data_IF_449334396626
#
_entry.id   IF_449334396626
#
_cell.length_a   1.000
_cell.length_b   1.000
_cell.length_c   1.000
_cell.angle_alpha   90.00
_cell.angle_beta   90.00
_cell.angle_gamma   90.00
#
_symmetry.space_group_name_H-M   'P 1'
#
loop_
_entity.id
_entity.type
_entity.pdbx_description
1 polymer ?
#
# COMPACT_ATOMS: atom_id res chain seq x y z
N UNK A 1 15.37 -17.53 7.88
CA UNK A 1 15.32 -16.54 8.73
C UNK A 1 15.79 -15.13 7.78
N UNK A 2 16.76 -14.95 7.04
CA UNK A 2 16.73 -13.54 6.54
C UNK A 2 15.88 -13.51 5.29
N UNK A 3 15.54 -14.26 4.63
CA UNK A 3 14.40 -14.28 3.21
C UNK A 3 12.98 -13.94 3.77
N UNK A 4 12.32 -14.48 5.00
CA UNK A 4 11.40 -14.16 5.73
C UNK A 4 11.57 -12.26 6.10
N UNK A 5 12.56 -12.00 6.66
CA UNK A 5 12.70 -10.51 7.39
C UNK A 5 12.87 -9.82 5.93
N UNK A 6 13.35 -10.58 4.90
CA UNK A 6 13.32 -9.45 3.69
C UNK A 6 11.99 -9.21 3.16
N UNK A 7 11.74 -10.66 3.15
CA UNK A 7 10.12 -10.29 2.71
C UNK A 7 9.21 -9.44 3.69
N UNK A 8 9.61 -9.45 4.64
CA UNK A 8 8.74 -8.43 5.78
C UNK A 8 8.79 -7.04 5.43
N UNK A 9 10.07 -6.51 4.65
CA UNK A 9 10.43 -5.30 4.53
C UNK A 9 9.72 -4.93 3.08
N UNK A 10 9.79 -5.81 2.24
CA UNK A 10 9.08 -5.65 1.05
C UNK A 10 7.67 -5.24 1.24
N UNK A 11 7.16 -6.26 1.77
CA UNK A 11 5.55 -5.98 2.39
C UNK A 11 5.57 -4.76 2.89
N UNK A 12 6.24 -4.14 3.82
CA UNK A 12 6.05 -2.67 4.43
C UNK A 12 6.47 -1.64 3.67
N UNK A 13 7.45 -1.79 2.66
CA UNK A 13 7.63 -0.72 1.68
C UNK A 13 6.28 -0.67 0.82
N UNK A 14 5.58 -2.14 0.59
CA UNK A 14 4.36 -2.23 -0.54
C UNK A 14 2.93 -1.30 0.14
N UNK A 15 3.09 -1.46 1.53
CA UNK A 15 1.58 -0.99 2.06
C UNK A 15 2.02 0.58 2.30
N UNK A 16 3.30 1.11 2.32
CA UNK A 16 4.00 2.44 2.62
C UNK A 16 3.87 3.15 1.50
N UNK A 17 3.57 2.63 -0.03
CA UNK A 17 3.78 3.01 -0.72
C UNK A 17 2.24 3.10 -1.63
N UNK A 18 1.26 2.00 -1.34
CA UNK A 18 -0.46 2.47 -1.21
C UNK A 18 -0.36 3.57 -0.92
N UNK A 19 -0.31 3.83 0.64
CA UNK A 19 -0.51 4.86 1.64
C UNK A 19 -0.17 5.89 0.87
N UNK A 20 1.39 5.70 0.55
CA UNK A 20 1.60 7.51 -0.32
C UNK A 20 0.82 7.99 -0.92
N UNK A 21 0.34 6.95 -1.90
CA UNK A 21 -0.26 6.65 -3.29
C UNK A 21 -1.64 7.63 -2.92
N UNK A 22 -2.44 7.21 -1.50
CA UNK A 22 -3.45 7.88 -1.47
C UNK A 22 -3.42 9.40 -0.96
N UNK A 23 -2.53 9.52 -0.12
CA UNK A 23 -2.24 11.19 0.65
C UNK A 23 -1.74 12.42 -0.81
N UNK A 24 -0.74 11.66 -2.06
CA UNK A 24 -1.14 12.25 -3.38
C UNK A 24 -1.92 12.29 -3.87
N UNK A 25 -3.18 11.37 -4.00
CA UNK A 25 -4.75 11.47 -4.75
C UNK A 25 -4.93 12.61 -4.09
N UNK A 26 -5.37 12.83 -2.51
CA UNK A 26 -5.81 13.60 -1.84
C UNK A 26 -5.34 15.12 -1.95
N UNK A 27 -3.87 15.04 -2.29
CA UNK A 27 -3.31 16.61 -1.93
C UNK A 27 -3.17 17.28 -3.30
N UNK A 28 -3.74 16.38 -4.81
CA UNK A 28 -4.06 16.81 -6.02
C UNK A 28 -4.70 17.90 -5.44
N UNK A 29 -4.85 19.43 -6.34
CA UNK A 29 -5.80 20.12 -6.28
C UNK A 29 -6.41 19.91 -7.37
N UNK A 30 -7.51 19.82 -7.48
CA UNK A 30 -8.62 19.55 -8.65
C UNK A 30 -8.97 20.88 -9.11
N UNK A 31 -8.83 22.06 -8.40
CA UNK A 31 -8.81 23.10 -9.04
C UNK A 31 -8.13 23.35 -10.30
N UNK A 32 -6.67 23.00 -10.15
CA UNK A 32 -5.72 23.62 -10.82
C UNK A 32 -5.80 22.90 -12.30
N UNK A 33 -6.38 21.20 -11.83
CA UNK A 33 -6.42 20.26 -12.95
C UNK A 33 -7.12 20.12 -13.89
N UNK A 34 -8.80 21.01 -13.21
CA UNK A 34 -9.66 21.67 -14.25
C UNK A 34 -9.26 22.55 -14.80
N UNK A 35 -8.21 23.60 -14.57
CA UNK A 35 -8.05 24.99 -15.23
C UNK A 35 -7.26 24.62 -16.63
N UNK A 36 -6.71 23.63 -16.17
CA UNK A 36 -5.22 22.77 -17.18
C UNK A 36 -5.87 22.03 -18.17
N UNK A 37 -6.88 21.10 -18.14
CA UNK A 37 -7.61 20.58 -19.03
C UNK A 37 -8.59 21.07 -19.70
N UNK A 38 -9.37 21.82 -19.29
CA UNK A 38 -10.02 23.23 -20.00
C UNK A 38 -8.71 24.32 -20.98
N UNK A 39 -7.43 23.87 -20.59
CA UNK A 39 -6.40 24.84 -21.38
C UNK A 39 -6.38 24.10 -22.79
N UNK A 40 -6.67 22.77 -23.00
CA UNK A 40 -6.12 22.04 -24.03
C UNK A 40 -5.42 20.70 -23.70
N UNK A 41 -4.65 20.78 -22.29
CA UNK A 41 -3.48 19.48 -22.07
C UNK A 41 -4.61 18.24 -22.17
N UNK A 42 -4.13 17.74 -23.39
CA UNK A 42 -4.60 15.94 -23.51
C UNK A 42 -4.48 15.24 -21.86
N UNK A 43 -2.95 15.23 -21.30
CA UNK A 43 -3.04 14.43 -19.99
C UNK A 43 -3.70 14.66 -18.89
N UNK A 44 -3.81 16.11 -18.92
CA UNK A 44 -4.70 17.12 -17.99
C UNK A 44 -6.35 16.37 -18.25
N UNK A 45 -6.82 16.14 -19.26
CA UNK A 45 -8.30 15.70 -18.87
C UNK A 45 -8.53 14.27 -18.68
N UNK A 46 -7.26 13.42 -19.15
CA UNK A 46 -7.41 12.38 -18.82
C UNK A 46 -7.42 12.02 -17.33
N UNK A 47 -6.30 12.42 -16.86
CA UNK A 47 -6.28 12.85 -15.06
C UNK A 47 -7.91 13.35 -14.51
N UNK A 48 -8.05 14.58 -15.39
CA UNK A 48 -9.39 14.65 -14.80
C UNK A 48 -10.76 13.88 -14.71
N UNK A 49 -10.52 13.28 -16.04
CA UNK A 49 -11.34 11.91 -16.48
C UNK A 49 -11.36 11.08 -15.21
N UNK A 50 -9.94 10.78 -14.92
CA UNK A 50 -9.71 9.57 -13.55
C UNK A 50 -10.10 10.19 -12.51
N UNK A 51 -10.11 11.27 -11.83
CA UNK A 51 -10.49 12.11 -10.40
C UNK A 51 -11.73 12.09 -10.96
N UNK A 52 -12.41 11.66 -11.13
CA UNK A 52 -13.96 12.00 -11.32
C UNK A 52 -14.38 10.96 -10.23
N UNK A 53 -14.27 9.87 -10.33
CA UNK A 53 -14.40 8.55 -9.73
C UNK A 53 -13.19 8.34 -8.89
N UNK A 54 -12.74 8.96 -7.76
CA UNK A 54 -12.18 9.34 -6.77
C UNK A 54 -11.81 7.88 -5.76
N UNK A 55 -13.51 7.81 -5.62
CA UNK A 55 -13.87 6.81 -4.74
C UNK A 55 -12.99 5.45 -4.90
N UNK A 56 -13.02 4.59 -6.53
CA UNK A 56 -12.74 3.95 -7.17
C UNK A 56 -11.64 3.82 -6.96
N UNK A 57 -10.84 4.57 -7.07
CA UNK A 57 -8.98 4.62 -6.86
C UNK A 57 -8.50 4.14 -5.66
N UNK A 58 -9.33 4.79 -4.42
CA UNK A 58 -9.10 4.70 -3.28
C UNK A 58 -9.39 3.65 -3.12
N UNK A 59 -10.56 2.95 -3.43
CA UNK A 59 -10.99 1.52 -2.72
C UNK A 59 -9.98 0.70 -3.11
N UNK A 60 -9.27 0.84 -4.49
CA UNK A 60 -8.05 0.12 -5.17
C UNK A 60 -7.17 0.10 -4.31
N UNK A 61 -6.49 0.98 -3.42
CA UNK A 61 -5.51 1.40 -2.89
C UNK A 61 -5.72 1.01 -1.66
N UNK A 62 -7.30 0.78 -1.01
CA UNK A 62 -7.39 0.61 0.61
C UNK A 62 -7.22 -1.36 0.30
N UNK A 63 -8.14 -1.96 -1.05
CA UNK A 63 -7.83 -3.13 -1.08
C UNK A 63 -6.80 -3.74 -1.37
N UNK A 64 -5.50 -3.21 -2.04
CA UNK A 64 -4.42 -3.34 -2.29
C UNK A 64 -3.41 -2.98 -0.48
N UNK A 65 -3.78 -2.51 -0.03
CA UNK A 65 -2.68 -2.61 1.20
C UNK A 65 -3.48 -3.51 2.62
N UNK A 66 -4.88 -3.47 2.17
CA UNK A 66 -5.46 -4.51 3.13
C UNK A 66 -4.93 -5.80 2.80
N UNK A 67 -4.66 -6.16 1.63
CA UNK A 67 -3.87 -7.21 0.78
C UNK A 67 -2.65 -8.16 1.35
N UNK A 68 -1.59 -6.84 1.18
CA UNK A 68 -0.77 -6.52 1.92
C UNK A 68 -0.18 -7.10 3.39
N UNK A 69 -1.30 -5.76 3.97
CA UNK A 69 -1.05 -5.99 5.30
C UNK A 69 -1.56 -7.34 6.00
N UNK A 70 -2.60 -8.67 5.52
CA UNK A 70 -2.88 -9.83 5.59
C UNK A 70 -1.80 -10.36 5.27
N UNK A 71 -1.08 -10.24 4.22
CA UNK A 71 0.04 -11.05 3.91
C UNK A 71 0.99 -10.82 4.86
N UNK A 72 1.35 -9.81 5.74
CA UNK A 72 2.38 -9.34 6.53
C UNK A 72 2.30 -10.08 7.60
N UNK A 73 0.96 -10.05 7.99
CA UNK A 73 0.44 -10.84 9.28
C UNK A 73 0.12 -12.43 9.06
N UNK A 74 0.05 -12.96 8.02
CA UNK A 74 0.25 -14.56 7.78
C UNK A 74 2.02 -15.11 8.08
N UNK A 75 2.94 -13.88 7.45
CA UNK A 75 4.19 -14.16 7.35
C UNK A 75 4.75 -13.90 8.79
N UNK A 76 4.16 -13.07 9.95
CA UNK A 76 4.69 -12.40 10.76
C UNK A 76 4.16 -14.09 12.20
N UNK A 77 2.98 -14.53 11.71
CA UNK A 77 2.61 -15.52 12.36
C UNK A 77 3.76 -16.68 12.27
N UNK A 78 3.61 -17.02 11.51
CA UNK A 78 4.99 -18.36 10.37
C UNK A 78 6.26 -18.00 11.77
N UNK A 79 6.44 -16.57 10.96
CA UNK A 79 7.85 -16.27 11.47
C UNK A 79 7.60 -16.47 13.56
N UNK A 80 7.16 -16.21 14.49
CA UNK A 80 6.65 -16.18 15.49
C UNK A 80 6.21 -17.90 15.83
N UNK A 81 5.69 -18.90 14.94
CA UNK A 81 6.28 -20.00 15.31
C UNK A 81 7.09 -20.29 15.38
N UNK A 82 8.01 -20.04 14.42
CA UNK A 82 9.27 -20.71 13.84
C UNK A 82 10.32 -20.13 14.88
N UNK A 83 10.10 -18.35 15.19
CA UNK A 83 11.14 -18.45 16.67
C UNK A 83 10.76 -18.90 17.91
N UNK A 84 9.57 -18.87 18.28
CA UNK A 84 8.61 -19.12 19.18
C UNK A 84 8.54 -20.81 19.52
N UNK A 85 8.88 -21.73 18.61
CA UNK A 85 9.19 -23.17 18.45
C UNK A 85 10.63 -22.85 19.18
N UNK A 86 11.63 -22.51 18.47
CA UNK A 86 12.99 -22.37 18.96
C UNK A 86 13.15 -21.86 20.87
N UNK A 87 12.64 -20.87 21.23
CA UNK A 87 12.73 -19.87 22.24
C UNK A 87 11.80 -20.62 23.16
N UNK A 88 10.65 -21.71 22.93
CA UNK A 88 10.20 -22.38 23.73
C UNK A 88 10.72 -23.95 24.32
N UNK A 89 11.56 -24.43 23.00
CA UNK A 89 12.55 -25.03 23.36
C UNK A 89 13.90 -24.64 24.26
N UNK A 90 14.07 -23.79 24.20
CA UNK A 90 15.38 -23.00 24.57
C UNK A 90 14.67 -22.50 26.13
N UNK A 91 13.73 -22.35 26.06
CA UNK A 91 13.06 -21.82 27.91
C UNK A 91 12.50 -23.13 28.41
N UNK A 92 12.00 -24.01 28.15
CA UNK A 92 11.79 -25.65 28.18
C UNK A 92 12.99 -26.50 29.02
N UNK A 93 14.14 -26.20 28.41
CA UNK A 93 15.05 -26.94 29.02
C UNK A 93 16.51 -26.04 29.96
#
# INVERSE_FOLDING_TARGET
LGLLFGLLIVLLLLSAFFSSTETALMSLNRYRLRHRARAGHHAARLTEKLLQRPDRIIGLILLGNNAVNLAAAALVTVIAIRIGGEAAIFAGT
#
